data_IF_963318896455
#
_entry.id   IF_963318896455
#
_cell.length_a   1.000
_cell.length_b   1.000
_cell.length_c   1.000
_cell.angle_alpha   90.00
_cell.angle_beta   90.00
_cell.angle_gamma   90.00
#
_symmetry.space_group_name_H-M   'P 1'
#
loop_
_entity.id
_entity.type
_entity.pdbx_description
1 polymer ?
#
# COMPACT_ATOMS: atom_id res chain seq x y z
N UNK A 1 -18.29 -2.97 -17.30
CA UNK A 1 -18.75 -3.45 -15.98
C UNK A 1 -19.50 -2.07 -15.29
N UNK A 2 -20.18 -2.50 -14.44
CA UNK A 2 -20.55 -0.91 -13.65
C UNK A 2 -20.14 -0.96 -12.93
N UNK A 3 -19.31 0.43 -12.85
CA UNK A 3 -18.69 1.22 -11.29
C UNK A 3 -19.84 0.86 -10.06
N UNK A 4 -18.85 0.35 -9.37
CA UNK A 4 -19.26 0.09 -7.91
C UNK A 4 -19.59 1.38 -7.31
N UNK A 5 -20.85 1.55 -6.78
CA UNK A 5 -21.41 2.72 -5.74
C UNK A 5 -20.59 2.90 -4.47
N UNK A 6 -19.58 3.83 -4.32
CA UNK A 6 -18.49 3.93 -3.55
C UNK A 6 -19.74 5.07 -2.65
N UNK A 7 -19.98 4.73 -1.15
CA UNK A 7 -20.04 5.92 -0.23
C UNK A 7 -19.31 7.10 -0.32
N UNK A 8 -19.94 8.34 -0.11
CA UNK A 8 -19.08 9.47 -0.12
C UNK A 8 -18.16 9.66 1.22
N UNK A 9 -18.98 9.14 2.51
CA UNK A 9 -18.58 9.65 3.05
C UNK A 9 -17.36 7.88 3.78
N UNK A 10 -17.10 7.15 2.98
CA UNK A 10 -16.06 5.94 2.71
C UNK A 10 -14.68 6.12 2.68
N UNK A 11 -13.57 6.03 3.62
CA UNK A 11 -12.39 5.99 3.64
C UNK A 11 -12.44 7.91 4.28
N UNK A 12 -12.83 8.59 4.39
CA UNK A 12 -12.84 9.69 4.90
C UNK A 12 -12.00 10.00 6.22
N UNK A 13 -10.91 10.82 6.39
CA UNK A 13 -9.92 10.71 7.39
C UNK A 13 -9.57 9.30 8.25
N UNK A 14 -8.56 9.79 8.44
CA UNK A 14 -8.25 8.10 9.77
C UNK A 14 -8.75 8.62 11.38
N UNK A 15 -9.67 7.93 11.17
CA UNK A 15 -10.45 8.18 13.20
C UNK A 15 -9.32 7.62 14.08
N UNK A 16 -8.16 7.72 14.62
CA UNK A 16 -7.35 7.66 15.69
C UNK A 16 -6.11 6.87 15.54
N UNK A 17 -6.05 6.53 13.67
CA UNK A 17 -4.96 5.86 13.46
C UNK A 17 -3.39 6.76 14.13
N UNK A 18 -2.56 5.89 14.44
CA UNK A 18 -0.89 6.64 14.84
C UNK A 18 -0.03 5.29 13.92
N UNK A 19 1.19 6.38 14.63
CA UNK A 19 2.11 5.46 13.35
C UNK A 19 3.06 5.31 14.49
N UNK A 20 3.74 4.00 14.67
CA UNK A 20 5.12 3.89 15.11
C UNK A 20 6.30 3.48 13.98
N UNK A 21 7.13 4.01 14.29
CA UNK A 21 8.34 3.26 13.83
C UNK A 21 9.19 2.17 14.46
N UNK A 22 9.52 1.51 13.81
CA UNK A 22 10.17 0.06 14.14
C UNK A 22 11.71 0.65 14.50
N UNK A 23 11.96 0.41 15.83
CA UNK A 23 13.65 0.06 15.75
C UNK A 23 14.48 -1.35 15.86
N UNK A 24 14.82 -1.39 15.06
CA UNK A 24 15.55 -2.79 14.61
C UNK A 24 16.15 -3.65 16.05
N UNK A 25 16.55 -2.87 16.69
CA UNK A 25 17.51 -3.17 17.53
C UNK A 25 16.97 -3.85 19.05
N UNK A 26 15.52 -2.81 19.30
CA UNK A 26 14.84 -3.42 20.04
C UNK A 26 13.56 -4.12 19.79
N UNK A 27 13.30 -4.54 18.38
CA UNK A 27 12.52 -5.51 18.68
C UNK A 27 12.60 -6.94 18.80
N UNK A 28 11.79 -8.13 19.30
CA UNK A 28 11.98 -9.32 19.74
C UNK A 28 11.47 -10.16 19.00
N UNK A 29 12.54 -10.67 18.35
CA UNK A 29 14.32 -10.80 18.58
C UNK A 29 14.36 -9.24 17.79
N UNK A 30 15.94 -8.79 18.61
CA UNK A 30 16.31 -7.76 18.40
C UNK A 30 16.83 -8.44 16.64
N UNK A 31 16.97 -7.26 15.44
CA UNK A 31 17.38 -7.94 14.28
C UNK A 31 18.35 -6.72 13.73
N UNK A 32 19.51 -6.69 14.70
CA UNK A 32 20.53 -6.05 14.22
C UNK A 32 20.98 -5.62 12.72
N UNK A 33 20.43 -6.60 11.68
CA UNK A 33 21.28 -6.89 10.45
C UNK A 33 20.25 -5.54 9.28
N UNK A 34 18.76 -5.34 10.21
CA UNK A 34 18.52 -3.97 9.30
C UNK A 34 18.24 -2.55 10.41
N UNK A 35 19.71 -2.67 11.01
CA UNK A 35 19.60 -1.65 11.85
C UNK A 35 19.34 -0.20 10.95
N UNK A 36 19.93 0.07 9.91
CA UNK A 36 19.48 1.37 9.01
C UNK A 36 18.49 0.89 7.84
N UNK A 37 17.57 0.08 8.56
CA UNK A 37 16.72 0.18 7.54
C UNK A 37 15.38 0.63 7.93
N UNK A 38 14.15 1.08 7.03
CA UNK A 38 13.25 1.69 7.59
C UNK A 38 11.81 0.81 7.70
N UNK A 39 11.04 1.11 8.54
CA UNK A 39 10.01 0.24 8.72
C UNK A 39 8.74 0.86 9.88
N UNK A 40 7.90 0.91 9.55
CA UNK A 40 6.70 1.57 10.33
C UNK A 40 5.55 1.00 10.36
N UNK A 41 4.76 0.99 11.72
CA UNK A 41 2.99 0.82 11.58
C UNK A 41 2.56 1.45 11.50
N UNK A 42 1.40 1.27 11.08
CA UNK A 42 0.08 2.38 11.29
C UNK A 42 -1.11 1.52 11.87
N UNK A 43 -1.46 1.85 12.83
CA UNK A 43 -2.26 1.02 13.70
C UNK A 43 -3.68 1.99 13.72
N UNK A 44 -4.41 1.03 13.49
CA UNK A 44 -5.99 1.54 13.19
C UNK A 44 -6.16 2.48 11.91
N UNK A 45 -5.47 1.92 10.69
CA UNK A 45 -5.79 2.44 9.62
C UNK A 45 -7.45 2.66 8.97
N UNK A 46 -7.88 1.55 9.29
CA UNK A 46 -8.68 1.45 8.74
C UNK A 46 -9.83 0.64 9.65
N UNK A 47 -11.10 0.92 9.71
CA UNK A 47 -12.50 0.20 10.90
C UNK A 47 -12.72 -1.31 10.36
N UNK A 48 -12.95 -1.82 11.21
CA UNK A 48 -13.69 -3.22 10.57
C UNK A 48 -14.61 -2.82 9.84
N UNK A 49 -15.39 -2.20 9.59
CA UNK A 49 -16.84 -2.09 8.90
C UNK A 49 -16.00 -1.18 7.95
N UNK A 50 -15.00 -0.41 7.67
CA UNK A 50 -14.78 -0.38 6.51
C UNK A 50 -13.60 -1.12 5.48
N UNK A 51 -13.36 -2.10 6.35
CA UNK A 51 -12.23 -3.28 5.68
C UNK A 51 -13.68 -4.14 5.19
N UNK A 52 -14.86 -4.49 5.69
CA UNK A 52 -15.60 -5.09 5.12
C UNK A 52 -16.30 -4.29 3.91
N UNK A 53 -16.49 -3.36 4.12
CA UNK A 53 -16.80 -2.19 3.31
C UNK A 53 -16.20 -2.68 1.62
N UNK A 54 -14.80 -2.51 1.92
CA UNK A 54 -13.60 -2.78 0.87
C UNK A 54 -14.13 -4.43 0.33
N UNK A 55 -14.10 -5.31 1.27
CA UNK A 55 -14.31 -6.67 0.82
C UNK A 55 -15.79 -6.72 -0.06
N UNK A 56 -16.38 -5.88 -0.19
CA UNK A 56 -17.88 -6.06 -0.19
C UNK A 56 -17.75 -5.56 -1.74
N UNK A 57 -17.37 -4.47 -1.53
CA UNK A 57 -17.35 -3.27 -2.88
C UNK A 57 -16.23 -4.61 -4.33
N UNK A 58 -15.42 -4.75 -3.67
CA UNK A 58 -14.23 -6.11 -4.58
C UNK A 58 -15.09 -7.19 -5.05
N UNK A 59 -15.64 -7.59 -3.92
CA UNK A 59 -16.62 -9.23 -4.44
C UNK A 59 -18.05 -8.96 -5.32
N UNK A 60 -18.76 -7.72 -4.94
CA UNK A 60 -19.81 -7.28 -6.12
C UNK A 60 -19.65 -7.15 -7.70
N UNK A 61 -17.65 -6.47 -7.48
CA UNK A 61 -17.17 -6.14 -8.76
C UNK A 61 -16.93 -6.88 -9.59
N UNK A 62 -16.14 -7.92 -8.93
CA UNK A 62 -15.35 -9.22 -9.33
C UNK A 62 -15.68 -10.42 -8.30
N UNK A 63 -16.51 -11.23 -8.97
CA UNK A 63 -17.55 -12.14 -8.22
C UNK A 63 -16.12 -13.35 -7.67
N UNK A 64 -15.54 -13.25 -8.77
CA UNK A 64 -14.43 -14.48 -9.24
C UNK A 64 -12.61 -13.55 -8.95
N UNK A 65 -12.30 -13.96 -8.15
CA UNK A 65 -10.80 -13.36 -8.05
C UNK A 65 -9.81 -14.15 -8.70
N UNK A 66 -9.41 -13.55 -10.01
CA UNK A 66 -8.39 -14.12 -10.81
C UNK A 66 -6.94 -13.98 -10.25
N UNK A 67 -5.94 -14.38 -10.48
CA UNK A 67 -4.93 -14.13 -9.77
C UNK A 67 -4.21 -13.23 -10.89
N UNK A 68 -4.07 -11.89 -9.90
CA UNK A 68 -3.51 -10.98 -10.68
C UNK A 68 -2.00 -11.01 -11.55
N UNK A 69 -1.80 -10.91 -12.71
CA UNK A 69 -0.92 -11.08 -13.57
C UNK A 69 0.38 -9.98 -13.38
N UNK A 70 1.62 -10.34 -13.92
CA UNK A 70 2.73 -9.74 -13.77
C UNK A 70 2.79 -8.65 -14.73
N UNK A 71 2.71 -7.60 -15.07
CA UNK A 71 2.93 -6.78 -16.33
C UNK A 71 4.40 -6.42 -16.47
N UNK A 72 4.36 -6.88 -17.53
CA UNK A 72 6.29 -7.06 -18.39
C UNK A 72 6.14 -5.90 -19.40
N UNK A 73 5.37 -4.92 -19.73
CA UNK A 73 5.65 -3.75 -20.45
C UNK A 73 5.14 -3.83 -22.34
N UNK A 74 4.86 -2.97 -22.86
CA UNK A 74 4.17 -3.05 -23.81
C UNK A 74 2.47 -3.38 -23.63
N UNK A 75 1.70 -3.53 -23.05
CA UNK A 75 0.62 -3.69 -22.35
C UNK A 75 0.16 -5.46 -22.57
N UNK A 76 1.47 -6.16 -22.07
CA UNK A 76 1.64 -7.64 -21.70
C UNK A 76 1.76 -7.92 -20.19
N UNK A 77 0.87 -9.27 -20.40
CA UNK A 77 1.18 -9.39 -18.54
C UNK A 77 1.44 -10.99 -18.77
N UNK A 78 1.75 -11.72 -17.86
CA UNK A 78 2.59 -12.91 -17.73
C UNK A 78 1.96 -13.54 -16.41
N UNK A 79 1.66 -14.68 -16.39
CA UNK A 79 1.67 -15.37 -14.95
C UNK A 79 2.88 -15.45 -14.39
N UNK A 80 3.62 -15.18 -13.47
CA UNK A 80 5.04 -15.39 -12.91
C UNK A 80 4.75 -16.05 -11.51
N UNK A 81 4.23 -17.24 -11.08
CA UNK A 81 4.25 -17.53 -9.35
C UNK A 81 5.66 -17.11 -9.07
N UNK A 82 6.49 -17.23 -9.31
CA UNK A 82 7.86 -16.95 -8.61
C UNK A 82 8.19 -15.41 -8.34
N UNK A 83 7.26 -14.55 -8.97
CA UNK A 83 7.40 -13.24 -9.09
C UNK A 83 6.02 -12.78 -7.79
N UNK A 84 5.00 -13.59 -8.02
CA UNK A 84 3.49 -12.85 -7.31
C UNK A 84 2.85 -14.41 -7.38
N UNK A 85 3.38 -15.07 -6.20
CA UNK A 85 2.71 -15.81 -6.07
C UNK A 85 1.38 -15.52 -4.61
N UNK A 86 0.25 -14.66 -5.03
CA UNK A 86 -0.80 -14.42 -4.48
C UNK A 86 -2.00 -14.44 -5.00
N UNK A 87 -2.84 -15.49 -4.34
CA UNK A 87 -4.37 -15.14 -4.78
C UNK A 87 -4.94 -14.23 -4.77
N UNK A 88 -4.46 -12.70 -4.86
CA UNK A 88 -5.00 -11.52 -4.81
C UNK A 88 -5.36 -10.64 -5.67
N UNK A 89 -5.78 -9.98 -6.30
CA UNK A 89 -6.48 -9.39 -7.74
C UNK A 89 -5.93 -7.83 -7.54
N UNK A 90 -5.73 -6.74 -8.62
CA UNK A 90 -5.34 -5.95 -9.01
C UNK A 90 -6.87 -5.23 -9.25
N UNK A 91 -7.10 -4.43 -8.07
CA UNK A 91 -8.76 -3.82 -8.46
C UNK A 91 -8.29 -1.89 -8.48
N UNK A 92 -8.52 -2.01 -9.94
CA UNK A 92 -8.23 -0.76 -10.08
C UNK A 92 -9.32 0.25 -10.43
N UNK A 93 -9.69 1.07 -9.10
CA UNK A 93 -10.12 1.86 -8.83
C UNK A 93 -9.35 3.48 -8.51
N UNK A 94 -9.73 4.26 -9.42
CA UNK A 94 -8.95 5.45 -8.71
C UNK A 94 -9.53 6.31 -7.91
N UNK A 95 -10.97 6.23 -7.45
CA UNK A 95 -11.60 7.00 -6.42
C UNK A 95 -11.06 6.23 -5.01
N UNK A 96 -11.27 4.70 -5.05
CA UNK A 96 -10.45 4.43 -4.12
C UNK A 96 -9.02 4.39 -3.28
N UNK A 97 -8.21 3.87 -4.77
CA UNK A 97 -7.08 4.55 -4.87
C UNK A 97 -6.67 5.75 -4.40
N UNK A 98 -7.06 7.11 -4.35
CA UNK A 98 -7.13 7.78 -4.28
C UNK A 98 -7.31 8.59 -2.74
N UNK A 99 -8.51 8.00 -2.23
CA UNK A 99 -8.42 7.87 -0.64
C UNK A 99 -8.26 7.33 0.10
N UNK A 100 -7.43 5.71 0.15
CA UNK A 100 -6.32 5.32 0.28
C UNK A 100 -5.36 6.19 0.45
N UNK A 101 -4.69 6.81 -0.91
CA UNK A 101 -3.26 7.49 -0.60
C UNK A 101 -3.83 8.64 0.26
N UNK A 102 -4.49 9.51 0.13
CA UNK A 102 -4.99 10.70 0.59
C UNK A 102 -4.95 10.53 1.87
N UNK A 103 -5.48 9.26 2.81
CA UNK A 103 -5.41 9.00 3.97
C UNK A 103 -3.67 8.31 4.64
N UNK A 104 -3.26 7.83 3.46
CA UNK A 104 -2.03 7.71 3.92
C UNK A 104 -0.84 8.45 3.83
N UNK A 105 -1.16 9.79 3.29
CA UNK A 105 0.22 10.89 2.68
C UNK A 105 0.42 11.03 3.98
N UNK A 106 -0.70 11.90 4.93
CA UNK A 106 0.25 12.18 6.05
C UNK A 106 1.32 11.57 6.97
N UNK A 107 0.79 10.35 6.89
CA UNK A 107 1.86 9.20 7.69
C UNK A 107 3.36 9.06 6.80
N UNK A 108 3.60 9.07 5.48
CA UNK A 108 4.51 9.49 4.58
C UNK A 108 5.08 10.29 4.92
N UNK A 109 4.76 11.52 4.78
CA UNK A 109 5.18 13.23 5.00
C UNK A 109 6.12 12.92 6.33
N UNK A 110 5.38 11.93 7.80
CA UNK A 110 5.98 12.61 8.61
C UNK A 110 7.04 11.54 8.91
N UNK A 111 6.92 10.35 8.27
CA UNK A 111 8.60 9.64 7.79
C UNK A 111 9.17 10.28 6.66
N UNK A 112 8.99 11.28 6.41
CA UNK A 112 10.04 11.63 5.22
C UNK A 112 10.04 10.68 3.90
N UNK A 113 8.70 10.55 3.60
CA UNK A 113 8.80 9.27 2.59
C UNK A 113 8.45 9.23 0.75
N UNK A 114 7.81 10.50 1.39
CA UNK A 114 7.24 11.92 -0.13
C UNK A 114 8.06 12.26 -1.45
N UNK A 115 9.57 12.41 -0.49
CA UNK A 115 10.49 13.00 -1.45
C UNK A 115 11.84 12.41 -1.75
N UNK A 116 12.40 11.70 -2.77
CA UNK A 116 13.57 10.90 -2.84
C UNK A 116 14.54 12.57 -3.16
N UNK A 117 15.36 12.53 -2.40
CA UNK A 117 16.26 13.52 -2.32
C UNK A 117 17.42 13.29 -1.80
N UNK A 118 18.82 13.16 -2.28
CA UNK A 118 20.12 13.09 -1.62
C UNK A 118 20.16 11.59 -1.39
N UNK A 119 19.69 10.79 -2.05
CA UNK A 119 19.17 9.29 -1.51
C UNK A 119 19.93 8.54 -2.82
N UNK A 120 21.94 8.17 -2.66
CA UNK A 120 22.35 7.90 -3.58
C UNK A 120 21.31 5.96 -3.78
N UNK A 121 21.91 5.46 -2.80
CA UNK A 121 21.35 4.24 -2.67
C UNK A 121 19.76 4.00 -3.43
N UNK A 122 18.90 4.51 -3.74
CA UNK A 122 17.45 4.47 -4.27
C UNK A 122 17.86 5.22 -5.56
N UNK A 123 18.48 6.20 -5.90
CA UNK A 123 18.38 6.61 -7.49
C UNK A 123 19.49 6.16 -7.96
N UNK A 124 20.61 5.48 -7.68
CA UNK A 124 21.96 5.16 -7.97
C UNK A 124 22.70 6.33 -8.51
N UNK A 125 23.80 5.85 -9.58
CA UNK A 125 24.80 6.76 -9.89
C UNK A 125 24.51 7.99 -10.30
N UNK A 126 22.93 8.56 -10.42
CA UNK A 126 22.75 9.66 -11.19
C UNK A 126 22.78 11.01 -9.93
N UNK A 127 22.91 11.82 -10.50
CA UNK A 127 24.01 13.12 -9.53
C UNK A 127 22.75 13.32 -8.49
N UNK A 128 23.72 13.52 -7.18
CA UNK A 128 23.29 14.12 -5.94
C UNK A 128 23.26 15.85 -6.62
N UNK A 129 22.16 16.28 -6.97
CA UNK A 129 21.69 17.41 -6.98
C UNK A 129 20.67 17.96 -6.30
#
# INVERSE_FOLDING_TARGET
>A
MASPQIPEDFLNAPQGASLRQLNFLHTTPPIPAYEDYFAAIIDNFMTEEECNQLLHLVKSSHPSWDRAMVNTGNGTQIMSVDTRNCGRIIWNTPDIAQRLLGRLTPFLRECGLCDVENRPLITGIGPAK
#
